data_IF_782817451073
#
_entry.id   IF_782817451073
#
_cell.length_a   1.000
_cell.length_b   1.000
_cell.length_c   1.000
_cell.angle_alpha   90.00
_cell.angle_beta   90.00
_cell.angle_gamma   90.00
#
_symmetry.space_group_name_H-M   'P 1'
#
loop_
_entity.id
_entity.type
_entity.pdbx_description
1 polymer ?
#
# COMPACT_ATOMS: atom_id res chain seq x y z
N UNK A 1 1.98 10.46 -14.71
CA UNK A 1 2.60 11.66 -14.44
C UNK A 1 1.60 12.49 -15.44
N UNK A 2 1.75 12.28 -17.08
CA UNK A 2 0.34 12.92 -17.69
C UNK A 2 -1.07 13.57 -17.07
N UNK A 3 -1.59 12.84 -16.08
CA UNK A 3 -2.98 12.36 -15.57
C UNK A 3 -2.76 11.75 -14.69
N UNK A 4 -2.66 12.32 -13.65
CA UNK A 4 -2.68 11.18 -12.21
C UNK A 4 -3.17 10.90 -11.16
N UNK A 5 -4.65 12.12 -11.42
CA UNK A 5 -5.76 11.37 -10.68
C UNK A 5 -6.80 11.08 -11.09
N UNK A 6 -6.79 11.85 -12.95
CA UNK A 6 -8.26 11.42 -13.88
C UNK A 6 -7.67 10.29 -14.64
N UNK A 7 -6.38 9.62 -14.58
CA UNK A 7 -5.85 9.16 -15.82
C UNK A 7 -5.91 9.87 -17.52
N UNK A 8 -5.55 9.38 -18.29
CA UNK A 8 -5.20 9.54 -19.45
C UNK A 8 -6.31 9.21 -20.71
N UNK A 9 -6.67 9.96 -21.38
CA UNK A 9 -7.86 9.72 -22.42
C UNK A 9 -7.02 8.83 -23.48
N UNK A 10 -7.26 7.64 -24.29
CA UNK A 10 -7.01 6.94 -25.08
C UNK A 10 -5.81 7.81 -26.73
N UNK A 11 -6.39 9.06 -26.89
CA UNK A 11 -5.35 9.63 -27.68
C UNK A 11 -4.31 10.34 -27.00
N UNK A 12 -4.39 10.85 -25.86
CA UNK A 12 -3.23 10.79 -24.78
C UNK A 12 -1.99 9.89 -24.96
N UNK A 13 -2.55 8.63 -24.59
CA UNK A 13 -2.21 7.22 -24.82
C UNK A 13 -1.30 7.10 -25.63
N UNK A 14 -2.02 6.99 -27.21
CA UNK A 14 -1.52 7.22 -28.31
C UNK A 14 -0.40 8.25 -28.29
N UNK A 15 -0.51 9.53 -28.05
CA UNK A 15 0.80 10.60 -28.25
C UNK A 15 1.60 10.07 -27.60
N UNK A 16 1.62 10.07 -26.05
CA UNK A 16 2.51 9.40 -25.46
C UNK A 16 3.30 8.55 -25.98
N UNK A 17 2.78 7.09 -26.10
CA UNK A 17 3.24 6.08 -26.62
C UNK A 17 3.97 6.07 -27.53
N UNK A 18 3.44 7.43 -28.76
CA UNK A 18 4.88 7.65 -29.77
C UNK A 18 5.77 8.56 -29.50
N UNK A 19 5.34 9.17 -28.08
CA UNK A 19 6.88 10.00 -28.10
C UNK A 19 8.00 9.25 -26.85
N UNK A 20 6.99 8.43 -26.21
CA UNK A 20 8.17 7.84 -25.91
C UNK A 20 8.86 6.73 -26.78
N UNK A 21 8.25 6.01 -27.59
CA UNK A 21 9.12 5.26 -28.70
C UNK A 21 9.55 5.91 -29.08
N UNK A 22 9.75 7.38 -29.99
CA UNK A 22 10.87 7.81 -30.52
C UNK A 22 11.72 8.11 -29.66
N UNK A 23 11.32 8.96 -28.57
CA UNK A 23 12.87 9.52 -27.57
C UNK A 23 14.05 7.81 -26.91
N UNK A 24 12.98 6.50 -26.79
CA UNK A 24 13.98 5.56 -26.67
C UNK A 24 14.75 4.88 -27.77
N UNK A 25 14.03 4.82 -29.02
CA UNK A 25 15.05 4.70 -30.13
C UNK A 25 15.92 5.55 -30.26
N UNK A 26 16.20 6.87 -29.46
CA UNK A 26 16.95 8.11 -30.29
C UNK A 26 18.00 7.88 -28.80
N UNK A 27 17.68 7.61 -27.76
CA UNK A 27 18.26 7.79 -26.19
C UNK A 27 18.56 6.26 -25.38
N UNK A 28 18.20 5.24 -25.69
CA UNK A 28 17.94 4.33 -24.97
C UNK A 28 17.72 4.26 -23.61
N UNK A 29 18.57 3.88 -22.97
CA UNK A 29 18.54 4.05 -21.40
C UNK A 29 19.14 5.27 -20.90
N UNK A 30 19.50 6.43 -21.98
CA UNK A 30 19.46 7.74 -21.42
C UNK A 30 17.69 8.46 -21.99
N UNK A 31 16.87 8.40 -21.69
CA UNK A 31 16.03 8.96 -21.94
C UNK A 31 15.44 8.97 -20.58
N UNK A 32 15.01 10.54 -20.62
CA UNK A 32 14.12 11.21 -19.48
C UNK A 32 13.06 11.83 -19.61
N UNK A 33 12.47 12.18 -18.58
CA UNK A 33 11.05 12.85 -18.99
C UNK A 33 11.66 14.32 -19.63
N UNK A 34 12.52 14.89 -19.57
CA UNK A 34 12.58 16.09 -20.06
C UNK A 34 12.92 15.82 -21.14
N UNK A 35 13.05 14.31 -22.26
CA UNK A 35 13.26 14.46 -23.44
C UNK A 35 11.87 14.14 -24.31
N UNK A 36 11.08 13.43 -23.20
CA UNK A 36 9.99 13.20 -23.54
C UNK A 36 9.01 14.37 -23.78
N UNK A 37 9.04 15.34 -22.69
CA UNK A 37 8.37 16.95 -23.18
C UNK A 37 9.01 17.48 -23.98
N UNK A 38 10.41 17.48 -24.51
CA UNK A 38 10.82 18.21 -25.44
C UNK A 38 10.44 17.60 -27.00
N UNK A 39 10.50 16.31 -27.28
CA UNK A 39 9.48 15.69 -28.15
C UNK A 39 8.35 15.84 -28.41
N UNK A 40 7.74 16.08 -27.30
CA UNK A 40 5.98 16.67 -27.17
C UNK A 40 6.06 18.18 -27.22
N UNK A 41 6.49 18.88 -27.39
CA UNK A 41 6.45 20.17 -27.70
C UNK A 41 6.84 20.50 -29.07
N UNK A 42 7.65 19.43 -29.93
CA UNK A 42 7.25 19.99 -31.91
C UNK A 42 6.17 19.08 -32.23
N UNK A 43 5.50 18.65 -31.53
CA UNK A 43 3.91 17.97 -32.17
C UNK A 43 3.07 19.05 -31.96
N UNK A 44 1.63 17.91 -32.68
CA UNK A 44 0.72 18.77 -32.63
C UNK A 44 0.14 19.47 -31.59
N UNK A 45 -1.25 19.82 -31.35
CA UNK A 45 -1.26 20.98 -29.85
C UNK A 45 -2.21 19.58 -28.90
N UNK A 46 -2.27 18.50 -29.05
CA UNK A 46 -2.70 17.84 -27.76
C UNK A 46 -0.94 17.16 -27.33
N UNK A 47 -0.13 17.21 -28.10
CA UNK A 47 0.83 16.70 -27.87
C UNK A 47 1.80 18.12 -27.07
N UNK A 48 1.64 18.89 -27.33
CA UNK A 48 1.83 20.22 -26.60
C UNK A 48 1.27 20.15 -25.30
N UNK A 49 0.14 20.18 -25.17
CA UNK A 49 -0.83 20.15 -23.84
C UNK A 49 0.02 18.87 -23.46
N UNK A 50 0.18 17.47 -23.44
CA UNK A 50 0.54 16.94 -22.94
C UNK A 50 1.86 17.34 -22.42
N UNK A 51 2.65 18.08 -23.05
CA UNK A 51 3.76 18.55 -22.55
C UNK A 51 3.52 19.30 -21.32
N UNK A 52 2.68 20.12 -21.47
CA UNK A 52 2.57 21.37 -20.07
C UNK A 52 2.22 20.27 -18.86
N UNK A 53 1.51 18.98 -19.14
CA UNK A 53 0.90 18.09 -17.67
C UNK A 53 2.30 17.20 -17.77
N UNK A 54 3.34 17.27 -18.10
CA UNK A 54 4.37 16.48 -17.87
C UNK A 54 5.26 17.07 -17.23
N UNK A 55 5.22 19.07 -17.52
CA UNK A 55 5.91 19.88 -17.08
C UNK A 55 7.22 19.73 -15.25
N UNK A 56 5.54 19.66 -14.30
CA UNK A 56 5.66 19.75 -12.88
C UNK A 56 6.90 18.19 -12.66
N UNK A 57 6.89 17.38 -13.26
CA UNK A 57 7.90 16.02 -13.62
C UNK A 57 8.62 16.19 -14.06
N UNK A 58 9.32 16.58 -14.90
CA UNK A 58 10.70 17.05 -15.55
C UNK A 58 11.38 18.12 -14.81
N UNK A 59 12.82 18.34 -15.27
CA UNK A 59 14.02 18.45 -14.26
C UNK A 59 13.55 19.87 -13.59
N UNK A 60 13.29 21.10 -14.63
CA UNK A 60 12.32 22.30 -13.94
C UNK A 60 11.39 22.33 -13.39
N UNK A 61 10.71 21.11 -13.38
CA UNK A 61 9.12 21.18 -12.43
C UNK A 61 9.31 21.00 -11.10
N UNK A 62 8.46 21.40 -10.24
CA UNK A 62 8.28 21.24 -8.80
C UNK A 62 8.47 19.89 -8.12
N UNK A 63 8.28 19.10 -8.83
CA UNK A 63 8.33 17.38 -8.79
C UNK A 63 9.67 16.69 -9.74
N UNK A 64 9.98 17.81 -10.07
CA UNK A 64 11.80 17.34 -10.33
C UNK A 64 12.72 16.74 -10.03
N UNK A 65 13.12 16.84 -9.15
CA UNK A 65 14.26 16.72 -7.96
C UNK A 65 14.11 15.25 -7.33
N UNK A 66 12.56 14.34 -7.67
CA UNK A 66 12.25 13.09 -7.67
C UNK A 66 12.24 12.12 -8.97
N UNK A 67 12.54 12.64 -10.21
CA UNK A 67 12.92 11.93 -11.70
C UNK A 67 14.21 12.24 -12.04
N UNK A 68 14.98 13.24 -11.06
CA UNK A 68 16.49 13.44 -11.99
C UNK A 68 17.39 12.45 -11.34
N UNK A 69 17.95 12.12 -12.08
CA UNK A 69 19.14 10.65 -11.32
C UNK A 69 19.04 9.37 -11.75
N UNK A 70 20.14 8.44 -11.28
CA UNK A 70 20.03 7.21 -11.01
C UNK A 70 18.93 6.46 -10.10
N UNK A 71 17.97 5.79 -10.39
CA UNK A 71 17.08 4.58 -9.78
C UNK A 71 17.34 4.88 -8.34
N UNK A 72 17.26 5.01 -7.07
CA UNK A 72 17.52 5.44 -5.65
C UNK A 72 16.88 3.77 -4.86
N UNK A 73 15.69 3.35 -5.79
CA UNK A 73 14.56 2.43 -4.81
C UNK A 73 15.86 0.90 -5.26
N UNK A 74 15.91 0.17 -5.25
CA UNK A 74 16.51 -1.29 -4.54
C UNK A 74 16.11 -1.90 -4.13
N UNK A 75 15.16 -3.14 -4.92
CA UNK A 75 14.62 -4.34 -3.83
C UNK A 75 15.91 -5.67 -3.70
N UNK A 76 16.94 -5.42 -3.27
CA UNK A 76 18.04 -6.53 -3.25
C UNK A 76 18.31 -6.83 -1.82
N UNK A 77 17.48 -6.01 -0.94
CA UNK A 77 17.63 -6.05 0.65
C UNK A 77 16.56 -7.50 1.06
N UNK A 78 16.76 -8.30 1.98
CA UNK A 78 15.92 -9.06 2.55
C UNK A 78 14.64 -8.76 3.45
N UNK A 79 14.83 -6.83 3.55
CA UNK A 79 13.94 -6.26 3.97
C UNK A 79 13.64 -4.71 3.24
N UNK A 80 12.61 -4.01 2.62
CA UNK A 80 12.52 -3.15 2.48
C UNK A 80 11.95 -2.52 2.83
N UNK A 81 11.99 -1.25 3.36
CA UNK A 81 10.31 -0.06 3.97
C UNK A 81 10.39 0.78 2.99
N UNK A 82 9.05 0.90 2.93
CA UNK A 82 9.01 2.63 2.53
C UNK A 82 7.91 2.70 3.03
N UNK A 83 7.84 4.46 3.31
CA UNK A 83 7.19 5.12 4.34
C UNK A 83 6.60 6.16 3.27
N UNK A 84 5.16 6.69 3.12
CA UNK A 84 4.41 7.36 2.30
C UNK A 84 3.83 8.37 2.72
N UNK A 85 3.96 8.87 4.43
CA UNK A 85 3.53 9.93 5.34
C UNK A 85 3.64 11.47 4.25
N UNK A 86 5.11 11.42 4.38
CA UNK A 86 5.71 12.96 3.50
C UNK A 86 4.66 13.13 2.04
N UNK A 87 4.17 11.92 1.39
CA UNK A 87 3.77 12.30 0.48
C UNK A 87 2.43 12.31 0.33
N UNK A 88 1.33 12.34 1.56
CA UNK A 88 -0.02 12.48 1.75
C UNK A 88 -0.29 14.22 1.42
N UNK A 89 1.08 15.10 1.71
CA UNK A 89 0.29 16.24 1.51
C UNK A 89 0.25 16.72 -0.34
N UNK A 90 1.47 15.82 -1.13
CA UNK A 90 1.65 15.96 -2.70
C UNK A 90 0.37 14.62 -3.40
N UNK A 91 -0.84 14.77 -3.20
CA UNK A 91 -1.73 13.63 -3.77
C UNK A 91 -1.40 13.15 -5.31
N UNK A 92 -0.64 14.18 -6.06
CA UNK A 92 -0.49 13.73 -7.79
C UNK A 92 0.93 13.23 -7.45
N UNK A 93 2.13 13.57 -6.51
CA UNK A 93 3.14 13.17 -6.54
C UNK A 93 3.42 11.55 -6.37
N UNK A 94 2.49 11.36 -4.47
CA UNK A 94 1.90 10.16 -3.93
C UNK A 94 1.74 9.66 -4.97
N UNK A 95 1.06 9.86 -5.85
CA UNK A 95 0.11 8.66 -6.74
C UNK A 95 1.09 8.13 -7.73
N UNK A 96 1.91 9.24 -9.11
CA UNK A 96 2.95 8.82 -9.36
C UNK A 96 3.87 7.75 -8.74
N UNK A 97 4.55 7.93 -7.55
CA UNK A 97 5.74 7.34 -7.18
C UNK A 97 5.24 5.83 -6.79
N UNK A 98 4.03 5.67 -6.19
CA UNK A 98 3.45 4.60 -5.88
C UNK A 98 3.06 3.38 -7.48
N UNK A 99 2.52 4.17 -8.21
CA UNK A 99 2.25 3.45 -9.77
C UNK A 99 3.85 3.16 -10.05
N UNK A 100 4.98 3.89 -9.88
CA UNK A 100 6.70 3.23 -10.60
C UNK A 100 6.62 2.44 -9.55
N UNK A 101 6.61 2.33 -8.29
CA UNK A 101 7.18 1.38 -7.00
C UNK A 101 6.05 -0.02 -7.02
N UNK A 102 4.92 0.16 -7.74
CA UNK A 102 4.17 -1.19 -7.95
C UNK A 102 4.91 -1.58 -9.54
N UNK A 103 5.27 -0.94 -10.57
CA UNK A 103 5.73 -1.57 -12.16
C UNK A 103 7.22 -2.16 -11.59
N UNK A 104 7.80 -1.30 -10.82
CA UNK A 104 9.20 -2.14 -9.83
C UNK A 104 9.00 -3.71 -9.06
N UNK A 105 8.07 -2.99 -8.56
CA UNK A 105 7.36 -4.80 -7.68
C UNK A 105 7.20 -5.70 -8.56
N UNK A 106 6.22 -5.41 -10.12
CA UNK A 106 6.01 -6.28 -10.32
C UNK A 106 7.11 -7.08 -11.49
N UNK A 107 7.99 -6.18 -11.65
CA UNK A 107 9.48 -6.47 -12.46
C UNK A 107 10.09 -7.52 -11.67
N UNK A 108 10.14 -6.97 -10.72
CA UNK A 108 11.47 -7.83 -9.58
C UNK A 108 10.70 -9.10 -9.28
N UNK A 109 8.95 -9.52 -9.03
CA UNK A 109 8.63 -10.78 -8.91
C UNK A 109 8.96 -11.64 -10.54
N UNK A 110 8.85 -10.75 -11.75
CA UNK A 110 8.31 -11.71 -12.76
C UNK A 110 9.69 -12.06 -13.34
N UNK A 111 10.69 -11.00 -13.16
CA UNK A 111 12.45 -11.41 -13.61
C UNK A 111 13.19 -12.28 -12.80
N UNK A 112 12.47 -12.40 -11.43
CA UNK A 112 13.31 -12.86 -10.42
C UNK A 112 13.21 -14.09 -9.96
N UNK A 113 14.33 -14.80 -9.30
CA UNK A 113 13.97 -16.11 -8.52
C UNK A 113 13.12 -16.47 -8.32
N UNK A 114 12.48 -18.17 -9.14
CA UNK A 114 10.82 -18.14 -8.66
C UNK A 114 10.63 -18.67 -7.55
N UNK A 115 12.03 -19.78 -6.92
CA UNK A 115 12.45 -20.45 -5.39
C UNK A 115 12.57 -19.60 -4.39
N UNK A 116 13.01 -18.05 -4.58
CA UNK A 116 12.31 -17.02 -3.67
C UNK A 116 11.26 -16.69 -3.24
N UNK A 117 11.00 -16.70 -2.09
CA UNK A 117 9.31 -16.16 -1.36
C UNK A 117 9.52 -15.11 -1.04
N UNK A 118 8.83 -14.30 -1.11
CA UNK A 118 8.41 -12.76 -0.81
C UNK A 118 7.34 -12.86 -0.29
N UNK A 119 6.97 -11.49 0.18
CA UNK A 119 5.89 -11.00 1.01
C UNK A 119 5.53 -9.31 0.82
N UNK A 120 4.47 -9.78 0.50
CA UNK A 120 3.91 -8.01 0.10
C UNK A 120 3.54 -7.44 1.28
N UNK A 121 3.49 -6.61 2.44
CA UNK A 121 2.81 -6.10 3.18
C UNK A 121 2.49 -5.09 3.25
N UNK A 122 0.86 -4.06 2.98
CA UNK A 122 0.69 -2.90 2.28
C UNK A 122 -0.20 -2.82 4.07
N UNK A 123 0.49 -1.75 4.79
CA UNK A 123 0.07 -1.18 6.05
C UNK A 123 -1.17 -0.02 5.57
N UNK A 124 -2.33 0.31 6.20
CA UNK A 124 -3.30 1.35 5.09
C UNK A 124 -3.24 1.03 3.89
N UNK A 125 -3.79 -0.26 3.73
CA UNK A 125 -4.28 -0.21 2.75
C UNK A 125 -5.42 0.49 1.69
N UNK A 126 -5.94 0.96 2.60
CA UNK A 126 -7.48 1.61 2.24
C UNK A 126 -6.91 2.85 1.32
N UNK A 127 -5.74 3.16 1.17
CA UNK A 127 -5.16 4.36 0.06
C UNK A 127 -4.58 3.85 -0.74
N UNK A 128 -4.18 2.63 -0.85
CA UNK A 128 -4.06 2.06 -2.15
C UNK A 128 -4.92 1.43 -2.71
N UNK A 129 -6.01 0.82 -2.05
CA UNK A 129 -7.80 0.45 -2.41
C UNK A 129 -7.85 1.56 -3.44
N UNK A 130 -7.96 2.77 -2.80
CA UNK A 130 -8.94 3.72 -3.50
C UNK A 130 -7.99 4.50 -4.40
N UNK A 131 -6.86 4.82 -4.56
CA UNK A 131 -6.14 5.04 -5.82
C UNK A 131 -5.66 3.72 -6.76
N UNK A 132 -5.12 2.90 -6.40
CA UNK A 132 -4.72 1.60 -7.07
C UNK A 132 -5.35 0.48 -6.90
N UNK A 133 -7.09 0.26 -6.82
CA UNK A 133 -7.81 -1.02 -6.96
C UNK A 133 -7.17 -1.84 -8.03
N UNK A 134 -6.90 -1.43 -9.32
CA UNK A 134 -6.81 -2.57 -10.50
C UNK A 134 -5.15 -3.36 -10.17
N UNK A 135 -4.24 -2.51 -10.07
CA UNK A 135 -3.15 -3.08 -9.53
C UNK A 135 -3.20 -4.19 -8.42
N UNK A 136 -3.86 -3.97 -7.28
CA UNK A 136 -4.07 -4.67 -5.97
C UNK A 136 -4.67 -5.97 -6.39
N UNK A 137 -5.56 -5.54 -7.11
CA UNK A 137 -6.61 -7.10 -7.71
C UNK A 137 -5.69 -7.57 -8.93
N UNK A 138 -4.65 -7.24 -9.52
CA UNK A 138 -3.80 -8.04 -9.71
C UNK A 138 -2.84 -8.66 -9.12
N UNK A 139 -2.17 -7.96 -8.45
CA UNK A 139 -1.46 -8.40 -7.76
C UNK A 139 -2.01 -9.67 -6.69
N UNK A 140 -3.09 -9.89 -5.81
CA UNK A 140 -3.84 -10.45 -5.51
C UNK A 140 -4.13 -11.98 -5.99
N UNK A 141 -4.53 -11.82 -7.81
CA UNK A 141 -4.42 -12.87 -8.60
C UNK A 141 -3.61 -13.23 -8.51
N UNK A 142 -2.18 -12.70 -8.49
CA UNK A 142 -1.25 -13.19 -9.28
C UNK A 142 0.05 -13.72 -8.54
N UNK A 143 0.61 -12.92 -7.42
CA UNK A 143 1.52 -12.85 -6.69
C UNK A 143 1.93 -14.51 -5.78
N UNK A 144 0.91 -15.61 -5.67
CA UNK A 144 1.27 -16.70 -5.51
C UNK A 144 1.57 -17.13 -6.53
N UNK A 145 1.57 -17.57 -7.47
CA UNK A 145 2.06 -17.91 -8.90
C UNK A 145 3.63 -17.72 -8.87
N UNK A 146 4.02 -16.65 -8.47
CA UNK A 146 5.46 -16.08 -8.08
C UNK A 146 5.96 -16.78 -6.69
N UNK A 147 5.49 -17.56 -5.90
CA UNK A 147 5.98 -18.40 -4.52
C UNK A 147 5.90 -16.71 -3.42
N UNK A 148 5.04 -15.74 -3.78
CA UNK A 148 4.56 -14.61 -2.69
C UNK A 148 3.25 -14.31 -1.84
N UNK A 149 3.12 -14.01 -1.48
CA UNK A 149 2.35 -13.10 -0.48
C UNK A 149 2.26 -11.73 -0.59
N UNK A 150 0.75 -11.87 -0.33
CA UNK A 150 0.07 -10.16 -0.31
C UNK A 150 -0.72 -10.30 1.35
N UNK A 151 -0.11 -9.35 2.23
CA UNK A 151 -1.12 -8.68 3.55
C UNK A 151 -1.23 -7.79 3.66
N UNK A 152 -2.66 -7.57 3.74
CA UNK A 152 -3.22 -5.79 3.67
C UNK A 152 -3.69 -5.79 4.91
N UNK A 153 -3.40 -4.73 5.65
CA UNK A 153 -3.71 -4.49 6.75
C UNK A 153 -4.70 -3.30 6.50
N UNK A 154 -6.03 -2.83 7.20
CA UNK A 154 -7.04 -1.76 6.91
C UNK A 154 -7.63 -1.59 8.66
N UNK A 155 -7.92 -0.79 8.67
CA UNK A 155 -8.91 -0.14 9.60
C UNK A 155 -10.70 -0.73 9.24
N UNK A 156 -10.95 -0.60 8.32
CA UNK A 156 -12.27 -0.72 8.10
C UNK A 156 -12.28 -2.11 6.72
N UNK A 157 -13.04 -3.12 7.00
CA UNK A 157 -13.54 -3.25 5.66
C UNK A 157 -14.62 -2.48 4.59
N UNK A 158 -14.99 -1.32 4.70
CA UNK A 158 -15.66 -0.57 4.18
C UNK A 158 -15.21 -0.27 2.67
N UNK A 159 -13.48 -0.04 2.64
CA UNK A 159 -12.24 -0.01 2.08
C UNK A 159 -12.42 -1.01 0.90
N UNK A 160 -12.69 -2.00 1.36
CA UNK A 160 -13.18 -3.02 0.25
C UNK A 160 -14.41 -3.08 -0.77
N UNK A 161 -15.56 -2.40 -0.50
CA UNK A 161 -16.44 -2.43 -0.48
C UNK A 161 -17.38 -1.61 -1.22
N UNK A 162 -16.92 -0.04 -0.46
CA UNK A 162 -17.56 1.37 -0.71
C UNK A 162 -18.81 1.15 -0.15
N UNK A 163 -19.06 2.28 -0.36
CA UNK A 163 -20.58 2.79 0.65
C UNK A 163 -21.32 2.38 0.52
N UNK A 164 -22.00 1.26 -0.59
CA UNK A 164 -22.81 0.01 -0.71
C UNK A 164 -23.76 1.20 -2.19
N UNK A 165 -24.03 2.65 -1.71
CA UNK A 165 -24.54 3.59 -2.54
C UNK A 165 -24.14 3.70 -4.08
N UNK A 166 -22.57 3.27 -4.44
CA UNK A 166 -21.89 3.99 -5.51
C UNK A 166 -22.26 2.90 -6.27
N UNK A 167 -23.15 3.01 -7.39
CA UNK A 167 -23.57 2.14 -8.26
C UNK A 167 -22.36 1.66 -9.25
N UNK A 168 -21.48 0.47 -8.73
CA UNK A 168 -20.52 -0.94 -9.29
C UNK A 168 -19.57 -0.28 -10.30
N UNK A 169 -19.32 0.41 -10.14
CA UNK A 169 -18.03 1.55 -10.46
C UNK A 169 -16.77 -0.06 -11.13
N UNK A 170 -16.22 -0.19 -11.83
CA UNK A 170 -14.62 -0.87 -12.40
C UNK A 170 -14.25 -0.74 -11.06
N UNK A 171 -13.53 0.32 -10.38
CA UNK A 171 -12.51 0.33 -8.80
C UNK A 171 -13.41 -0.47 -8.22
N UNK A 172 -14.66 -0.52 -7.69
CA UNK A 172 -15.20 -0.95 -6.71
C UNK A 172 -15.36 -2.30 -7.49
N UNK A 173 -15.14 -3.26 -7.79
CA UNK A 173 -15.15 -4.32 -8.42
C UNK A 173 -14.02 -4.64 -8.61
N UNK A 174 -13.32 -4.23 -9.20
CA UNK A 174 -11.52 -4.65 -8.54
C UNK A 174 -11.22 -4.59 -6.81
N UNK A 175 -11.95 -3.55 -5.76
CA UNK A 175 -11.42 -3.60 -4.66
C UNK A 175 -12.31 -5.50 -3.99
N UNK A 176 -13.80 -5.19 -4.58
CA UNK A 176 -14.11 -6.46 -3.92
C UNK A 176 -13.38 -7.81 -4.39
N UNK A 177 -12.55 -7.54 -5.82
CA UNK A 177 -11.77 -8.90 -6.04
C UNK A 177 -10.77 -9.12 -5.32
N UNK A 178 -10.03 -8.47 -4.95
CA UNK A 178 -9.26 -8.14 -3.50
C UNK A 178 -9.65 -9.00 -2.60
N UNK A 179 -10.48 -8.32 -1.77
CA UNK A 179 -10.68 -8.90 -0.85
C UNK A 179 -11.66 -10.66 -0.86
N UNK A 180 -11.92 -11.06 -2.36
CA UNK A 180 -12.40 -12.17 -2.48
C UNK A 180 -11.09 -12.80 -2.72
N UNK A 181 -9.82 -12.39 -3.46
CA UNK A 181 -8.30 -13.23 -2.94
C UNK A 181 -7.78 -13.49 -1.89
N UNK A 182 -7.88 -12.94 -1.03
CA UNK A 182 -7.58 -13.19 0.09
C UNK A 182 -8.09 -14.08 0.53
N UNK A 183 -7.08 -15.23 1.13
CA UNK A 183 -7.46 -16.47 1.26
C UNK A 183 -8.04 -16.62 3.21
N UNK A 184 -6.88 -15.77 3.45
CA UNK A 184 -7.56 -15.47 5.10
C UNK A 184 -7.55 -14.19 5.65
N UNK A 185 -8.44 -13.70 6.53
CA UNK A 185 -9.37 -12.63 6.99
C UNK A 185 -8.92 -13.01 8.52
N UNK A 186 -8.18 -11.98 9.49
CA UNK A 186 -7.55 -11.74 10.34
C UNK A 186 -8.72 -10.29 11.19
N UNK A 187 -9.50 -10.44 11.84
CA UNK A 187 -10.52 -9.68 11.97
C UNK A 187 -10.47 -9.08 13.88
N UNK A 188 -10.10 -8.18 14.41
CA UNK A 188 -10.29 -7.78 15.35
C UNK A 188 -11.73 -7.06 15.75
N UNK A 189 -11.86 -6.77 16.84
CA UNK A 189 -13.26 -6.27 17.22
C UNK A 189 -13.65 -4.85 16.09
N UNK A 190 -14.24 -5.05 15.99
CA UNK A 190 -15.06 -4.16 14.98
C UNK A 190 -16.50 -3.17 15.52
N UNK A 191 -16.45 -2.13 14.94
CA UNK A 191 -17.78 -1.30 15.94
C UNK A 191 -18.83 -1.55 15.01
N UNK A 192 -19.55 -0.98 15.39
CA UNK A 192 -21.21 -1.79 15.10
C UNK A 192 -21.40 -0.92 13.94
N UNK A 193 -20.92 -0.01 13.00
CA UNK A 193 -21.33 0.77 11.74
C UNK A 193 -20.52 -0.75 10.97
N UNK A 194 -19.39 -0.41 11.42
CA UNK A 194 -18.72 -1.81 10.51
C UNK A 194 -19.02 -3.09 9.86
N UNK A 195 -19.92 -3.39 11.67
CA UNK A 195 -20.53 -4.73 11.60
C UNK A 195 -21.77 -4.56 10.42
N UNK A 196 -22.57 -3.98 10.50
CA UNK A 196 -23.51 -3.41 9.24
C UNK A 196 -22.74 -3.41 7.79
N UNK A 197 -21.83 -2.82 7.56
CA UNK A 197 -20.95 -2.36 6.37
C UNK A 197 -20.99 -4.58 5.92
N UNK A 198 -21.06 -5.23 7.02
CA UNK A 198 -20.60 -6.72 6.62
C UNK A 198 -21.85 -7.34 6.24
N UNK A 199 -22.83 -6.85 6.96
CA UNK A 199 -24.09 -7.04 6.80
C UNK A 199 -24.79 -7.14 5.33
N UNK A 200 -24.28 -5.84 4.84
CA UNK A 200 -24.49 -4.79 3.32
C UNK A 200 -23.60 -6.40 2.39
N UNK A 201 -22.97 -6.16 2.72
CA UNK A 201 -21.96 -7.14 1.95
C UNK A 201 -21.88 -8.67 2.45
N UNK A 202 -23.00 -9.17 2.64
CA UNK A 202 -23.72 -10.73 2.81
C UNK A 202 -22.70 -11.42 3.40
N UNK A 203 -22.13 -10.87 4.27
CA UNK A 203 -21.07 -12.03 4.90
C UNK A 203 -21.94 -12.51 6.37
N UNK A 204 -21.38 -14.17 6.64
CA UNK A 204 -22.55 -15.04 7.67
C UNK A 204 -23.27 -14.52 8.51
N UNK A 205 -24.07 -14.66 9.43
CA UNK A 205 -24.19 -13.41 10.17
C UNK A 205 -23.41 -14.08 11.23
N UNK A 206 -23.10 -15.49 11.29
CA UNK A 206 -22.33 -16.07 12.13
C UNK A 206 -20.97 -15.70 12.79
N UNK A 207 -20.46 -15.34 11.54
CA UNK A 207 -19.01 -14.49 11.69
C UNK A 207 -19.62 -13.13 12.27
N UNK A 208 -20.18 -12.26 11.94
CA UNK A 208 -20.77 -10.99 12.26
C UNK A 208 -21.24 -10.63 13.92
N UNK A 209 -21.65 -11.60 14.15
CA UNK A 209 -21.71 -12.08 16.11
C UNK A 209 -20.79 -12.15 16.41
N UNK A 210 -19.50 -13.46 15.71
CA UNK A 210 -18.73 -13.27 16.41
C UNK A 210 -17.80 -12.34 16.43
N UNK A 211 -17.31 -11.34 15.46
CA UNK A 211 -16.60 -10.23 15.58
C UNK A 211 -17.19 -9.00 16.50
N UNK A 212 -18.62 -8.95 16.70
CA UNK A 212 -18.95 -8.05 17.33
C UNK A 212 -18.83 -8.12 19.15
N UNK A 213 -18.84 -9.77 19.34
CA UNK A 213 -18.57 -9.90 20.76
C UNK A 213 -17.06 -10.07 21.09
N UNK A 214 -16.14 -10.15 20.06
CA UNK A 214 -14.80 -9.89 20.58
C UNK A 214 -14.29 -9.07 21.62
N UNK A 215 -13.25 -9.80 22.31
CA UNK A 215 -12.94 -8.61 23.61
C UNK A 215 -11.15 -8.52 23.52
N UNK A 216 -10.86 -7.19 23.84
CA UNK A 216 -9.56 -6.71 24.07
C UNK A 216 -9.43 -6.66 25.57
N UNK A 217 -8.57 -6.99 26.54
CA UNK A 217 -8.18 -6.74 27.39
C UNK A 217 -6.74 -6.42 27.09
N UNK A 218 -6.83 -4.71 27.82
CA UNK A 218 -5.11 -4.14 27.87
C UNK A 218 -4.46 -4.75 28.40
N UNK A 219 -3.34 -5.10 27.66
CA UNK A 219 -2.18 -5.36 28.22
C UNK A 219 -2.07 -7.02 28.41
N UNK A 220 -3.24 -7.95 27.84
CA UNK A 220 -3.32 -9.22 28.23
C UNK A 220 -3.55 -9.89 27.05
N UNK A 221 -4.74 -9.41 26.25
CA UNK A 221 -4.53 -10.19 24.80
C UNK A 221 -5.97 -9.57 24.33
N UNK A 222 -5.83 -9.36 23.23
CA UNK A 222 -6.82 -8.99 21.88
C UNK A 222 -7.29 -10.14 21.64
N UNK A 223 -9.24 -10.52 21.48
CA UNK A 223 -9.52 -12.31 20.28
C UNK A 223 -9.86 -11.16 18.80
N UNK A 224 -9.30 -12.22 18.42
CA UNK A 224 -8.87 -12.39 16.90
C UNK A 224 -10.01 -13.57 16.25
N UNK A 225 -10.63 -13.13 15.12
CA UNK A 225 -11.74 -14.13 14.36
C UNK A 225 -10.43 -14.20 13.31
N UNK A 226 -10.31 -15.19 13.12
CA UNK A 226 -9.70 -16.19 11.92
C UNK A 226 -10.46 -16.73 10.93
N UNK A 227 -10.31 -16.19 10.00
CA UNK A 227 -11.17 -16.72 8.93
C UNK A 227 -10.87 -17.22 7.87
N UNK A 228 -10.66 -18.59 7.27
CA UNK A 228 -10.18 -19.16 5.82
C UNK A 228 -11.42 -19.11 4.94
N UNK A 229 -11.17 -18.49 3.61
CA UNK A 229 -12.31 -18.33 2.56
C UNK A 229 -12.70 -19.77 2.46
N UNK A 230 -14.03 -20.03 2.32
CA UNK A 230 -15.05 -21.27 2.00
C UNK A 230 -14.83 -22.41 3.28
N UNK A 231 -13.87 -21.84 4.54
CA UNK A 231 -13.85 -23.10 5.47
C UNK A 231 -14.50 -22.27 6.89
N UNK A 232 -14.25 -23.26 7.89
CA UNK A 232 -14.48 -22.56 9.26
C UNK A 232 -13.84 -21.17 9.27
N UNK A 233 -14.64 -20.77 10.63
CA UNK A 233 -13.98 -19.39 11.23
C UNK A 233 -13.72 -20.28 12.42
N UNK A 234 -12.61 -19.42 13.51
CA UNK A 234 -12.43 -19.65 14.97
C UNK A 234 -11.83 -18.62 15.45
N UNK A 235 -12.42 -17.88 16.67
CA UNK A 235 -11.72 -17.14 17.26
C UNK A 235 -10.39 -17.68 18.32
N UNK A 236 -9.61 -17.08 18.07
CA UNK A 236 -8.41 -17.34 19.12
C UNK A 236 -7.81 -15.76 20.15
N UNK A 237 -6.95 -16.17 20.67
CA UNK A 237 -6.35 -14.77 21.67
C UNK A 237 -5.13 -14.82 20.90
N UNK A 238 -4.81 -13.01 20.27
CA UNK A 238 -3.30 -12.81 20.55
C UNK A 238 -3.05 -11.86 21.99
N UNK A 239 -2.04 -12.55 22.17
CA UNK A 239 -1.00 -12.30 23.16
C UNK A 239 0.12 -12.24 23.10
N UNK A 240 0.62 -11.24 23.68
CA UNK A 240 1.90 -10.17 23.06
C UNK A 240 2.83 -10.56 24.68
N UNK A 241 4.01 -11.00 24.29
CA UNK A 241 5.11 -10.92 25.74
C UNK A 241 5.29 -9.66 25.95
N UNK A 242 5.84 -9.49 26.83
CA UNK A 242 5.78 -7.87 27.68
C UNK A 242 6.85 -7.48 26.84
N UNK A 243 7.68 -8.07 26.49
CA UNK A 243 8.84 -7.06 25.49
C UNK A 243 7.97 -6.35 24.08
N UNK A 244 7.39 -7.62 23.63
CA UNK A 244 7.01 -6.82 22.22
C UNK A 244 5.98 -6.33 22.44
N UNK A 245 4.82 -6.02 23.64
CA UNK A 245 3.88 -5.29 24.08
C UNK A 245 4.78 -3.65 24.21
N UNK A 246 5.94 -3.47 25.06
CA UNK A 246 6.62 -2.16 25.18
C UNK A 246 7.05 -1.88 23.83
N UNK A 247 7.64 -2.50 22.84
CA UNK A 247 7.96 -2.01 21.79
C UNK A 247 7.65 -1.77 20.45
N UNK A 248 6.19 -2.18 20.45
CA UNK A 248 5.14 -1.98 19.33
C UNK A 248 4.15 -1.59 20.18
N UNK A 249 3.98 -0.22 21.67
CA UNK A 249 3.23 0.28 22.16
C UNK A 249 3.31 1.69 21.89
N UNK A 250 1.97 1.91 21.33
CA UNK A 250 1.77 3.47 20.51
C UNK A 250 1.02 4.27 21.83
N UNK A 251 1.51 3.84 22.78
CA UNK A 251 0.84 4.91 24.29
C UNK A 251 2.08 5.80 24.50
N UNK A 252 1.17 7.34 24.32
CA UNK A 252 2.96 8.32 24.89
C UNK A 252 3.57 8.02 25.64
N UNK A 253 3.19 7.79 27.01
CA UNK A 253 4.10 7.76 28.31
C UNK A 253 4.84 6.45 27.88
N UNK A 254 5.02 5.34 27.34
CA UNK A 254 5.48 4.03 27.18
C UNK A 254 6.62 4.67 26.16
N UNK A 255 6.01 5.30 24.79
CA UNK A 255 6.99 5.29 23.55
C UNK A 255 7.90 6.82 24.32
N UNK A 256 7.24 8.27 24.85
CA UNK A 256 8.13 8.71 26.01
C UNK A 256 9.42 8.38 26.47
N UNK A 257 9.11 6.89 27.38
CA UNK A 257 10.22 6.54 28.16
C UNK A 257 11.48 5.87 27.31
N UNK A 258 10.94 5.31 26.10
CA UNK A 258 11.79 4.44 25.42
C UNK A 258 12.77 5.77 24.66
N UNK A 259 12.04 6.45 24.40
CA UNK A 259 12.91 7.49 23.79
C UNK A 259 13.64 8.37 24.41
N UNK A 260 13.38 8.69 25.41
CA UNK A 260 14.23 8.86 26.59
C UNK A 260 15.31 8.15 26.71
N UNK A 261 15.51 6.59 26.71
CA UNK A 261 16.69 6.26 27.26
C UNK A 261 17.39 6.02 25.79
N UNK A 262 16.63 6.13 24.61
CA UNK A 262 17.47 6.09 23.63
C UNK A 262 18.43 7.80 23.19
N UNK A 263 18.07 8.27 23.59
CA UNK A 263 18.75 9.94 23.88
C UNK A 263 19.56 9.52 25.04
N UNK A 264 19.78 9.01 25.91
CA UNK A 264 20.44 8.68 27.02
C UNK A 264 22.13 7.90 26.07
N UNK A 265 21.44 7.41 24.80
CA UNK A 265 22.81 6.42 23.88
C UNK A 265 22.46 5.32 24.33
N UNK A 266 21.39 4.66 24.79
CA UNK A 266 21.02 3.25 24.51
C UNK A 266 20.45 2.68 23.41
N UNK A 267 20.67 1.03 22.72
CA UNK A 267 19.87 0.71 21.27
C UNK A 267 18.58 0.37 22.15
N UNK A 268 17.95 0.20 20.92
CA UNK A 268 16.15 0.08 21.00
C UNK A 268 15.82 -1.17 21.97
N UNK A 269 16.67 -1.99 21.60
CA UNK A 269 16.29 -3.37 22.52
C UNK A 269 16.96 -3.19 24.06
N UNK A 270 17.59 -2.22 24.65
CA UNK A 270 18.30 -1.84 25.50
C UNK A 270 17.43 -1.13 26.33
N UNK A 271 16.76 -0.16 25.52
CA UNK A 271 15.62 0.74 26.18
C UNK A 271 14.30 0.57 26.31
N UNK A 272 14.30 -0.33 25.18
CA UNK A 272 12.53 -1.28 25.53
C UNK A 272 12.75 -2.40 26.77
N UNK A 273 14.03 -3.33 27.35
CA UNK A 273 14.27 -4.18 27.63
C UNK A 273 14.29 -3.43 29.35
N UNK A 274 14.57 -1.92 29.64
CA UNK A 274 14.54 -1.20 30.81
C UNK A 274 13.35 -0.63 31.22
N UNK A 275 12.17 -0.14 30.27
CA UNK A 275 11.16 0.36 30.17
C UNK A 275 9.87 -0.70 30.71
N UNK A 276 10.57 -2.10 29.86
CA UNK A 276 9.65 -3.61 30.31
C UNK A 276 10.01 -3.38 31.95
N UNK A 277 10.77 -3.22 32.64
CA UNK A 277 11.38 -3.78 33.83
C UNK A 277 10.92 -2.52 34.97
N UNK A 278 10.33 -1.38 34.43
CA UNK A 278 9.74 -0.84 34.96
C UNK A 278 8.14 -0.71 35.10
N UNK A 279 7.51 -1.02 33.89
CA UNK A 279 6.39 -1.28 34.08
C UNK A 279 5.72 -2.53 34.49
N UNK A 280 6.36 -3.88 34.39
CA UNK A 280 5.81 -4.67 34.81
C UNK A 280 6.75 -5.36 36.49
N UNK A 281 7.33 -4.13 36.82
CA UNK A 281 7.59 -4.60 38.17
C UNK A 281 6.98 -5.37 39.33
#
# INVERSE_FOLDING_TARGET
MAAPIHGTSDLQNASLSRAISRVWAKYKKKTSIDKIIEELEVGDQNDRDLSKQLFDFGSQGNYGRFFVGEDAVKFDKQLTVMEFDDLREFPELGGVIMQMLAVQIVQQIYTGDRDRKFVILIDEAWYALENFPFFLASMAKTVRKYNGALVLGTQSFEHFYGDGESTGGLAETARRSVAQSCGWKLMLKQSPESCDALTKMKVASGIIDGISKLETVKGEYSEILIYESNKQYFISRLMLDRYTQVLYSSTPEVYAKVEKYKKQGMDTGSAVEQVMKEIYK
#
